data_IF_358733082688
#
_entry.id   IF_358733082688
#
_cell.length_a   1.000
_cell.length_b   1.000
_cell.length_c   1.000
_cell.angle_alpha   90.00
_cell.angle_beta   90.00
_cell.angle_gamma   90.00
#
_symmetry.space_group_name_H-M   'P 1'
#
loop_
_entity.id
_entity.type
_entity.pdbx_description
1 polymer ?
#
# COMPACT_ATOMS: atom_id res chain seq x y z
N UNK A 1 18.61 -7.62 1.52
CA UNK A 1 17.82 -6.35 1.88
C UNK A 1 17.49 -5.98 0.17
N UNK A 2 16.63 -5.24 0.06
CA UNK A 2 16.27 -4.47 -1.13
C UNK A 2 16.00 -3.10 -1.34
N UNK A 3 17.00 -2.87 -2.06
CA UNK A 3 17.30 -1.73 -2.11
C UNK A 3 16.43 -0.61 -3.22
N UNK A 4 15.61 0.38 -2.59
CA UNK A 4 14.42 1.10 -3.14
C UNK A 4 15.00 2.74 -2.96
N UNK A 5 15.83 2.72 -2.99
CA UNK A 5 16.46 4.29 -2.65
C UNK A 5 16.27 4.97 -3.82
N UNK A 6 16.30 4.57 -4.95
CA UNK A 6 16.31 4.88 -6.01
C UNK A 6 14.77 5.74 -6.76
N UNK A 7 13.52 5.84 -5.47
CA UNK A 7 12.16 5.63 -5.32
C UNK A 7 12.24 7.30 -4.74
N UNK A 8 13.24 7.43 -3.90
CA UNK A 8 13.09 8.28 -2.79
C UNK A 8 13.05 10.29 -3.59
N UNK A 9 13.49 9.94 -4.93
CA UNK A 9 13.08 11.55 -5.51
C UNK A 9 11.47 11.57 -5.70
N UNK A 10 11.08 10.72 -5.38
CA UNK A 10 9.15 10.59 -5.67
C UNK A 10 8.82 10.64 -4.48
N UNK A 11 9.33 11.02 -3.51
CA UNK A 11 8.47 10.89 -1.98
C UNK A 11 8.55 12.51 -2.02
N UNK A 12 7.08 12.91 -1.55
CA UNK A 12 6.40 14.14 -1.09
C UNK A 12 5.82 13.78 0.46
N UNK A 13 6.20 15.15 1.01
CA UNK A 13 5.92 15.26 2.49
C UNK A 13 4.63 15.30 3.01
N UNK A 14 3.45 14.92 2.15
CA UNK A 14 2.57 14.55 2.25
C UNK A 14 1.56 14.67 1.25
N UNK A 15 0.21 13.58 1.34
CA UNK A 15 -1.04 13.70 0.15
C UNK A 15 -1.30 14.98 -0.34
N UNK A 16 -1.36 15.91 0.58
CA UNK A 16 -1.70 17.40 0.22
C UNK A 16 -0.66 18.15 -0.80
N UNK A 17 0.54 17.73 -0.85
CA UNK A 17 1.44 18.49 -1.66
C UNK A 17 1.09 17.65 -2.99
N UNK A 18 1.60 18.41 -3.83
CA UNK A 18 0.86 18.41 -5.47
C UNK A 18 2.52 17.99 -5.90
N UNK A 19 2.60 16.83 -6.42
CA UNK A 19 3.59 16.24 -7.02
C UNK A 19 4.34 17.26 -8.86
N UNK A 20 5.33 17.35 -8.89
CA UNK A 20 6.05 18.21 -9.53
C UNK A 20 5.60 17.27 -10.95
N UNK A 21 5.05 18.16 -12.45
CA UNK A 21 4.74 17.50 -13.62
C UNK A 21 5.47 15.99 -13.94
N UNK A 22 6.94 16.42 -13.84
CA UNK A 22 8.14 15.93 -14.40
C UNK A 22 8.53 13.87 -13.65
N UNK A 23 7.28 13.72 -12.35
CA UNK A 23 7.41 13.01 -11.06
C UNK A 23 6.65 11.79 -11.73
N UNK A 24 7.02 10.84 -12.57
CA UNK A 24 6.68 9.05 -12.96
C UNK A 24 6.20 8.82 -11.52
N UNK A 25 6.49 8.69 -10.45
CA UNK A 25 5.54 8.26 -9.16
C UNK A 25 5.30 9.36 -7.73
N UNK A 26 4.59 9.25 -7.03
CA UNK A 26 3.71 9.91 -5.90
C UNK A 26 4.22 8.65 -5.01
N UNK A 27 5.24 9.43 -3.74
CA UNK A 27 5.12 8.60 -2.59
C UNK A 27 4.85 9.04 -1.33
N UNK A 28 4.33 8.81 -0.24
CA UNK A 28 4.35 9.61 1.05
C UNK A 28 4.72 8.91 2.05
N UNK A 29 5.72 9.05 2.90
CA UNK A 29 6.56 8.73 3.73
C UNK A 29 5.55 8.31 4.98
N UNK A 30 5.67 6.75 5.61
CA UNK A 30 5.11 6.40 6.69
C UNK A 30 6.21 6.67 8.03
N UNK A 31 5.34 6.83 9.06
CA UNK A 31 6.00 6.51 10.63
C UNK A 31 5.96 5.14 10.90
N UNK A 32 6.51 4.75 11.44
CA UNK A 32 6.91 3.17 11.62
C UNK A 32 5.83 2.82 12.22
N UNK A 33 5.36 3.51 13.53
CA UNK A 33 4.08 3.48 14.02
C UNK A 33 3.14 3.64 13.76
N UNK A 34 2.59 3.42 12.04
CA UNK A 34 1.63 3.53 11.61
C UNK A 34 1.74 1.94 10.75
N UNK A 35 2.83 1.28 10.59
CA UNK A 35 2.71 -0.28 10.39
C UNK A 35 2.48 -0.94 11.17
N UNK A 36 3.18 -0.73 11.95
CA UNK A 36 3.45 -1.25 13.68
C UNK A 36 1.47 -1.43 14.42
N UNK A 37 0.49 -0.57 14.01
CA UNK A 37 -0.35 0.11 14.42
C UNK A 37 -1.33 -1.28 13.68
N UNK A 38 -1.01 -1.10 12.38
CA UNK A 38 -2.28 -1.62 11.19
C UNK A 38 -1.89 -3.35 11.49
N UNK A 39 -0.63 -4.00 12.38
CA UNK A 39 0.10 -5.07 12.25
C UNK A 39 -0.53 -5.44 13.68
N UNK A 40 -1.10 -4.38 14.69
CA UNK A 40 -1.09 -5.02 15.82
C UNK A 40 -2.56 -4.72 16.02
N UNK A 41 -3.35 -4.16 14.88
CA UNK A 41 -4.81 -4.11 14.12
C UNK A 41 -5.21 -5.96 14.04
N UNK A 42 -4.67 -5.91 12.81
CA UNK A 42 -4.83 -7.50 12.23
C UNK A 42 -4.34 -9.04 13.14
N UNK A 43 -3.64 -8.19 14.11
CA UNK A 43 -3.02 -9.55 15.11
C UNK A 43 -1.99 -10.32 14.30
N UNK A 44 -1.39 -9.59 13.10
CA UNK A 44 -0.57 -10.37 11.52
C UNK A 44 0.08 -8.87 11.54
N UNK A 45 1.82 -10.00 11.25
CA UNK A 45 2.73 -8.75 10.33
C UNK A 45 2.95 -9.00 9.04
N UNK A 46 3.23 -7.64 8.81
CA UNK A 46 3.53 -7.43 7.12
C UNK A 46 4.52 -8.69 6.29
N UNK A 47 4.67 -9.07 5.36
CA UNK A 47 5.72 -9.48 4.82
C UNK A 47 6.61 -8.78 4.65
N UNK A 48 7.75 -9.48 5.11
CA UNK A 48 9.42 -8.44 5.44
C UNK A 48 9.56 -7.69 4.02
N UNK A 49 9.64 -7.67 2.88
CA UNK A 49 9.52 -6.98 1.73
C UNK A 49 8.86 -5.93 1.88
N UNK A 50 7.39 -5.91 1.86
CA UNK A 50 6.37 -4.78 2.33
C UNK A 50 7.16 -3.92 3.14
N UNK A 51 7.51 -4.57 4.52
CA UNK A 51 7.54 -3.74 5.40
C UNK A 51 9.37 -3.05 5.31
N UNK A 52 10.08 -3.74 4.85
CA UNK A 52 11.71 -2.87 4.03
C UNK A 52 10.74 -1.82 3.02
N UNK A 53 10.07 -2.11 2.15
CA UNK A 53 9.46 -1.02 1.38
C UNK A 53 8.51 0.12 2.26
N UNK A 54 7.84 -0.01 3.02
CA UNK A 54 7.47 0.99 3.76
C UNK A 54 8.24 1.81 4.87
N UNK A 55 9.44 0.93 5.14
CA UNK A 55 10.25 1.63 6.02
C UNK A 55 11.39 2.70 5.10
N UNK A 56 11.59 2.55 3.59
CA UNK A 56 12.36 3.28 2.95
C UNK A 56 11.62 4.09 2.23
N UNK A 57 10.42 4.09 1.72
CA UNK A 57 9.49 5.07 0.88
C UNK A 57 8.30 5.06 1.23
N UNK A 58 7.34 3.98 2.15
CA UNK A 58 6.20 4.52 2.32
C UNK A 58 5.34 4.08 1.52
N UNK A 59 3.82 4.55 0.92
CA UNK A 59 2.85 3.99 0.11
C UNK A 59 2.74 5.14 -1.21
N UNK A 60 1.94 4.70 -1.92
CA UNK A 60 1.14 5.38 -2.91
C UNK A 60 1.05 5.35 -4.16
N UNK A 61 1.49 5.86 -5.24
CA UNK A 61 1.27 5.73 -6.71
C UNK A 61 2.72 5.78 -7.39
N UNK A 62 2.07 4.64 -8.09
CA UNK A 62 3.57 4.06 -9.39
C UNK A 62 2.46 4.62 -10.60
N UNK A 63 3.46 5.28 -11.63
CA UNK A 63 2.90 5.66 -13.04
C UNK A 63 1.77 6.45 -13.01
N UNK A 64 1.63 7.59 -12.02
CA UNK A 64 0.44 8.14 -11.16
C UNK A 64 0.22 9.36 -12.68
N UNK A 65 0.81 9.50 -13.58
CA UNK A 65 -0.22 9.82 -14.98
C UNK A 65 -0.63 9.08 -15.82
N UNK A 66 -0.12 7.80 -15.81
CA UNK A 66 -1.39 6.30 -16.61
C UNK A 66 -2.79 6.45 -15.85
N UNK A 67 -3.44 7.20 -16.80
CA UNK A 67 -5.01 7.14 -16.28
C UNK A 67 -5.46 5.52 -16.28
N UNK A 68 -5.05 4.79 -16.84
CA UNK A 68 -6.02 3.45 -17.26
C UNK A 68 -6.03 2.93 -15.85
N UNK A 69 -4.73 2.97 -14.75
CA UNK A 69 -4.89 2.21 -13.68
C UNK A 69 -4.41 3.11 -12.43
N UNK A 70 -4.86 2.94 -11.15
CA UNK A 70 -4.57 3.74 -10.15
C UNK A 70 -2.78 3.07 -9.77
N UNK A 71 -2.49 2.00 -9.47
CA UNK A 71 -1.22 1.82 -9.43
C UNK A 71 -0.89 2.31 -8.28
N UNK A 72 -1.50 1.57 -7.52
CA UNK A 72 -1.25 2.05 -5.96
C UNK A 72 -0.48 1.10 -4.98
N UNK A 73 0.39 1.21 -4.44
CA UNK A 73 0.81 0.37 -3.44
C UNK A 73 0.32 1.13 -2.35
N UNK A 74 -0.54 -0.10 -1.50
CA UNK A 74 -1.77 0.96 -0.64
C UNK A 74 -0.87 0.66 0.68
N UNK A 75 -1.29 1.68 1.45
CA UNK A 75 -0.88 1.95 2.99
C UNK A 75 -1.66 0.93 3.84
N UNK A 76 -0.12 0.93 4.88
CA UNK A 76 -0.90 -0.04 5.95
C UNK A 76 -1.98 -0.36 6.52
N UNK A 77 -2.47 0.88 6.92
CA UNK A 77 -3.93 0.94 6.88
C UNK A 77 -4.97 0.58 6.41
N UNK A 78 -4.85 0.97 5.22
CA UNK A 78 -5.83 0.64 3.81
C UNK A 78 -5.78 -0.93 3.52
N UNK A 79 -4.74 -1.48 3.46
CA UNK A 79 -4.56 -2.79 4.25
C UNK A 79 -5.50 -3.64 5.29
N UNK A 80 -5.44 -2.79 6.30
CA UNK A 80 -5.78 -3.56 7.54
C UNK A 80 -7.61 -3.23 6.87
N UNK A 81 -7.66 -2.24 6.43
CA UNK A 81 -9.42 -1.99 6.27
C UNK A 81 -9.57 -3.08 5.40
N UNK A 82 -9.22 -4.01 3.91
CA UNK A 82 -9.12 -4.88 3.17
C UNK A 82 -9.99 -6.11 3.97
N UNK A 83 -8.51 -6.13 4.90
CA UNK A 83 -8.46 -7.52 5.11
C UNK A 83 -9.80 -7.70 6.39
N UNK A 84 -9.93 -6.54 7.38
CA UNK A 84 -10.97 -7.03 7.93
C UNK A 84 -12.62 -6.30 7.30
N UNK A 85 -12.53 -6.16 6.39
CA UNK A 85 -13.82 -5.92 5.65
C UNK A 85 -14.38 -4.51 5.78
N UNK A 86 -13.67 -3.86 5.89
CA UNK A 86 -14.16 -2.15 6.58
C UNK A 86 -14.09 -1.26 5.78
N UNK A 87 -14.66 -0.38 5.90
CA UNK A 87 -14.79 1.13 5.34
C UNK A 87 -15.42 0.23 3.61
N UNK A 88 -14.53 1.12 3.10
CA UNK A 88 -14.96 0.93 1.05
C UNK A 88 -14.67 -0.10 1.05
N UNK A 89 -14.33 -1.25 1.92
CA UNK A 89 -13.85 -2.90 1.58
C UNK A 89 -15.01 -3.93 2.09
N UNK A 90 -16.25 -3.37 2.88
CA UNK A 90 -17.25 -4.17 3.16
C UNK A 90 -17.72 -5.32 1.86
N UNK A 91 -17.88 -4.73 1.50
CA UNK A 91 -18.60 -5.41 -0.13
C UNK A 91 -17.71 -5.88 -0.93
N UNK A 92 -16.68 -5.80 -0.85
CA UNK A 92 -15.73 -6.26 -1.63
C UNK A 92 -15.32 -7.87 -1.90
N UNK A 93 -15.34 -8.43 -3.10
CA UNK A 93 -15.89 -9.96 -3.10
C UNK A 93 -15.06 -10.75 -2.92
N UNK A 94 -13.20 -10.32 -2.78
CA UNK A 94 -12.34 -11.18 -1.83
C UNK A 94 -12.19 -10.77 -0.46
N UNK A 95 -12.93 -10.69 0.49
CA UNK A 95 -13.16 -9.99 1.66
C UNK A 95 -12.61 -11.67 2.45
N UNK A 96 -13.81 -12.10 2.37
CA UNK A 96 -13.64 -13.60 3.21
C UNK A 96 -12.13 -14.40 2.71
N UNK A 97 -12.10 -14.85 1.48
CA UNK A 97 -10.64 -15.06 0.89
C UNK A 97 -9.59 -14.68 1.84
N UNK A 98 -9.41 -13.50 1.77
CA UNK A 98 -8.34 -12.71 2.09
C UNK A 98 -8.12 -12.88 3.91
N UNK A 99 -9.16 -12.63 3.84
CA UNK A 99 -9.44 -12.86 5.68
C UNK A 99 -9.47 -14.13 6.32
N UNK A 100 -9.55 -14.98 5.84
CA UNK A 100 -9.46 -16.83 5.79
C UNK A 100 -7.83 -17.03 5.62
N UNK A 101 -7.06 -16.74 4.70
CA UNK A 101 -5.69 -17.18 4.25
C UNK A 101 -4.82 -16.06 4.50
N UNK A 102 -3.69 -16.59 6.26
CA UNK A 102 -2.50 -15.78 6.92
C UNK A 102 -1.81 -15.43 5.73
N UNK A 103 -1.28 -16.09 4.50
CA UNK A 103 -0.34 -15.78 3.56
C UNK A 103 -0.56 -14.65 2.22
N UNK A 104 -2.38 -14.37 1.92
CA UNK A 104 -2.76 -14.01 1.36
C UNK A 104 -2.71 -12.47 1.27
N UNK A 105 -1.76 -11.12 1.01
CA UNK A 105 -1.63 -9.69 1.23
C UNK A 105 -1.74 -9.24 0.05
N UNK A 106 -2.65 -8.49 -0.19
CA UNK A 106 -2.93 -7.67 -1.11
C UNK A 106 -2.15 -5.94 -0.28
N UNK A 107 -1.36 -5.75 -1.46
CA UNK A 107 -0.27 -4.70 -1.33
C UNK A 107 -0.46 -3.73 -2.28
N UNK A 108 -1.49 -3.88 -3.54
CA UNK A 108 -0.75 -3.40 -4.74
C UNK A 108 -2.58 -3.03 -5.58
N UNK A 109 -3.14 -1.97 -5.89
CA UNK A 109 -4.56 -1.63 -6.53
C UNK A 109 -4.19 -1.38 -7.55
N UNK A 110 -4.79 -1.99 -8.46
CA UNK A 110 -4.83 -1.71 -9.56
C UNK A 110 -6.09 -0.45 -10.70
N UNK A 111 -6.83 0.24 -9.55
CA UNK A 111 -7.99 0.88 -9.82
C UNK A 111 -9.08 0.53 -10.69
N UNK A 112 -9.58 -0.92 -10.84
CA UNK A 112 -10.22 -1.63 -11.24
C UNK A 112 -11.15 -2.30 -10.53
N UNK A 113 -11.11 -2.52 -9.43
CA UNK A 113 -11.09 -4.11 -8.24
C UNK A 113 -10.43 -5.01 -8.05
N UNK A 114 -9.28 -4.87 -9.18
CA UNK A 114 -8.20 -5.40 -9.08
C UNK A 114 -6.68 -5.77 -8.09
N UNK A 115 -6.82 -6.24 -7.31
CA UNK A 115 -5.71 -6.71 -6.46
C UNK A 115 -4.34 -7.81 -6.69
N UNK A 116 -3.37 -7.05 -6.35
CA UNK A 116 -1.98 -7.78 -6.58
C UNK A 116 -1.51 -7.98 -5.24
N UNK A 117 -0.95 -9.47 -4.70
CA UNK A 117 -1.14 -9.96 -3.61
C UNK A 117 0.63 -10.45 -3.43
N UNK A 118 1.43 -10.40 -2.45
CA UNK A 118 2.18 -11.09 -2.36
C UNK A 118 1.85 -12.91 -1.77
N UNK A 119 2.48 -13.57 -2.68
CA UNK A 119 2.69 -14.74 -2.58
C UNK A 119 4.21 -15.51 -1.62
#
# INVERSE_FOLDING_TARGET
MCDFSFLKKYALPSEKVQAPPEYKHKFYPLDRSEVEEAEKRLNRTFPKELREFYSQIGYGFMCFHQKTFDNLIMGPHSIADLILGEDIWEDYFLVEEIAEDPHLFPFFFLGNDDLIFLI
#
